data_IF_194220836736
#
_entry.id   IF_194220836736
#
_cell.length_a   1.000
_cell.length_b   1.000
_cell.length_c   1.000
_cell.angle_alpha   90.00
_cell.angle_beta   90.00
_cell.angle_gamma   90.00
#
_symmetry.space_group_name_H-M   'P 1'
#
loop_
_entity.id
_entity.type
_entity.pdbx_description
1 polymer ?
#
# COMPACT_ATOMS: atom_id res chain seq x y z
N UNK A 1 7.87 5.56 1.24
CA UNK A 1 6.75 5.18 2.77
C UNK A 1 7.87 4.92 3.84
N UNK A 2 8.78 4.53 4.23
CA UNK A 2 9.49 4.80 5.41
C UNK A 2 9.29 6.13 5.86
N UNK A 3 9.41 6.92 5.77
CA UNK A 3 9.48 8.33 6.12
C UNK A 3 7.88 8.24 6.81
N UNK A 4 6.74 7.71 6.29
CA UNK A 4 5.51 8.00 6.98
C UNK A 4 5.01 7.07 8.04
N UNK A 5 5.81 5.47 7.99
CA UNK A 5 5.65 4.57 9.03
C UNK A 5 6.71 4.71 9.94
N UNK A 6 7.29 5.66 9.71
CA UNK A 6 8.56 5.36 10.96
C UNK A 6 7.95 7.25 11.60
N UNK A 7 6.66 7.82 11.10
CA UNK A 7 6.89 8.82 11.74
C UNK A 7 4.61 8.28 12.99
N UNK A 8 4.71 8.55 14.09
CA UNK A 8 4.00 8.16 15.06
C UNK A 8 2.65 8.37 15.05
N UNK A 9 2.73 9.79 14.33
CA UNK A 9 1.42 10.01 14.38
C UNK A 9 0.51 9.77 12.93
N UNK A 10 0.86 8.79 12.00
CA UNK A 10 0.38 8.09 11.31
C UNK A 10 0.10 6.40 11.52
N UNK A 11 0.23 6.31 12.91
CA UNK A 11 0.30 5.20 13.72
C UNK A 11 -1.48 4.76 13.13
N UNK A 12 -1.19 3.20 12.78
CA UNK A 12 -2.71 2.89 12.36
C UNK A 12 -2.91 3.24 11.30
N UNK A 13 -2.63 3.95 10.04
CA UNK A 13 -3.05 4.94 8.89
C UNK A 13 -2.57 3.43 8.05
N UNK A 14 -3.26 2.91 7.01
CA UNK A 14 -2.77 2.26 6.31
C UNK A 14 -2.29 3.04 4.96
N UNK A 15 -1.20 2.03 4.23
CA UNK A 15 -0.14 2.68 3.14
C UNK A 15 -0.25 1.78 2.32
N UNK A 16 -1.11 2.14 1.02
CA UNK A 16 -1.01 1.57 -0.48
C UNK A 16 0.09 2.40 -1.17
N UNK A 17 0.38 1.59 -2.08
CA UNK A 17 1.67 2.27 -3.08
C UNK A 17 1.13 1.78 -4.09
N UNK A 18 0.88 2.67 -5.10
CA UNK A 18 0.31 2.01 -6.61
C UNK A 18 1.60 3.27 -7.12
N UNK A 19 1.87 1.99 -8.61
CA UNK A 19 2.90 2.38 -9.08
C UNK A 19 2.84 1.77 -10.70
N UNK A 20 3.02 2.47 -11.46
CA UNK A 20 3.01 1.19 -13.13
C UNK A 20 4.32 0.26 -13.00
N UNK A 21 5.09 0.52 -12.04
CA UNK A 21 6.04 -0.63 -11.80
C UNK A 21 5.70 -1.66 -11.42
N UNK A 22 5.73 -3.12 -12.34
CA UNK A 22 4.90 -4.23 -12.33
C UNK A 22 5.56 -5.29 -12.04
N UNK A 23 6.55 -5.25 -12.41
CA UNK A 23 8.08 -6.75 -11.60
C UNK A 23 7.79 -6.87 -10.12
N UNK A 24 8.44 -7.94 -9.99
CA UNK A 24 8.16 -8.57 -8.70
C UNK A 24 9.89 -7.89 -7.58
N UNK A 25 10.42 -7.48 -8.67
CA UNK A 25 11.24 -7.05 -7.59
C UNK A 25 10.89 -5.76 -7.26
N UNK A 26 10.05 -4.61 -7.72
CA UNK A 26 9.02 -3.79 -7.35
C UNK A 26 8.60 -3.76 -6.28
N UNK A 27 7.57 -4.91 -6.54
CA UNK A 27 6.64 -5.52 -5.52
C UNK A 27 6.85 -5.86 -3.98
N UNK A 28 8.34 -6.13 -4.11
CA UNK A 28 9.29 -7.03 -2.90
C UNK A 28 9.93 -5.49 -2.54
N UNK A 29 10.33 -5.12 -2.99
CA UNK A 29 10.82 -3.42 -2.43
C UNK A 29 9.56 -2.73 -2.10
N UNK A 30 8.69 -2.50 -2.41
CA UNK A 30 7.65 -2.03 -1.91
C UNK A 30 7.09 -2.16 -0.83
N UNK A 31 6.90 -3.90 -0.31
CA UNK A 31 6.65 -4.66 0.75
C UNK A 31 7.70 -4.08 2.07
N UNK A 32 8.81 -4.27 1.54
CA UNK A 32 10.27 -3.85 2.51
C UNK A 32 10.45 -2.64 3.04
N UNK A 33 9.85 -1.17 2.34
CA UNK A 33 10.06 -0.12 2.51
C UNK A 33 8.57 -0.02 3.58
N UNK A 34 7.95 -1.01 3.60
CA UNK A 34 6.87 -1.35 5.22
C UNK A 34 5.71 -1.16 4.18
N UNK A 35 5.16 -0.86 2.65
CA UNK A 35 3.58 -0.58 2.67
C UNK A 35 2.65 -1.79 2.64
N UNK A 36 1.65 -1.49 3.43
CA UNK A 36 0.51 -2.53 3.63
C UNK A 36 -0.15 -3.40 2.57
N UNK A 37 0.09 -2.71 1.09
CA UNK A 37 -0.61 -2.91 -0.08
C UNK A 37 0.63 -2.05 -1.19
N UNK A 38 0.53 -2.63 -2.25
CA UNK A 38 1.24 -2.76 -3.53
C UNK A 38 0.00 -3.08 -5.04
N UNK A 39 -0.34 -1.69 -5.67
CA UNK A 39 -1.10 -1.75 -6.50
C UNK A 39 0.03 -1.90 -7.72
N UNK A 40 0.31 -2.54 -8.81
CA UNK A 40 0.82 -2.47 -9.62
C UNK A 40 0.36 -2.23 -11.22
N UNK A 41 0.75 -1.12 -11.73
CA UNK A 41 -0.15 -0.73 -13.27
C UNK A 41 -1.53 -0.30 -12.21
N UNK A 42 -2.19 0.43 -12.86
CA UNK A 42 -3.67 1.05 -12.72
C UNK A 42 -4.91 -0.08 -12.85
N UNK A 43 -5.65 -0.57 -12.31
CA UNK A 43 -6.57 -1.64 -12.69
C UNK A 43 -7.57 -1.14 -11.65
N UNK A 44 -8.82 -0.33 -11.80
CA UNK A 44 -9.68 -0.39 -10.66
C UNK A 44 -10.54 -1.30 -9.44
N UNK A 45 -10.72 -2.34 -10.38
CA UNK A 45 -11.53 -3.75 -9.66
C UNK A 45 -10.31 -3.87 -9.00
N UNK A 46 -8.84 -4.30 -8.64
CA UNK A 46 -8.03 -4.38 -7.77
C UNK A 46 -7.95 -3.26 -6.86
N UNK A 47 -7.51 -2.05 -7.28
CA UNK A 47 -7.61 -0.86 -6.28
C UNK A 47 -8.74 -0.91 -5.47
N UNK A 48 -10.08 -1.05 -6.00
CA UNK A 48 -10.99 -1.37 -5.13
C UNK A 48 -11.22 -2.47 -4.04
N UNK A 49 -10.34 -3.57 -4.37
CA UNK A 49 -10.74 -4.94 -3.43
C UNK A 49 -9.52 -4.41 -2.54
N UNK A 50 -8.43 -3.57 -2.85
CA UNK A 50 -7.21 -3.59 -1.58
C UNK A 50 -7.68 -2.08 -0.57
N UNK A 51 -8.25 -1.59 -1.30
CA UNK A 51 -8.94 -0.20 -0.65
C UNK A 51 -9.38 -1.11 0.14
N UNK A 52 -11.18 -1.56 0.03
CA UNK A 52 -12.03 -2.03 0.56
C UNK A 52 -11.74 -2.48 2.62
N UNK A 53 -10.87 -3.77 2.50
CA UNK A 53 -10.49 -4.26 3.68
C UNK A 53 -9.72 -3.54 4.55
N UNK A 54 -8.92 -2.29 3.83
CA UNK A 54 -8.26 -1.46 4.65
C UNK A 54 -8.93 -0.14 5.79
N UNK A 55 -10.12 0.17 4.44
CA UNK A 55 -11.18 1.48 4.85
C UNK A 55 -12.02 0.64 6.31
N UNK A 56 -12.29 -0.77 6.09
CA UNK A 56 -13.21 -1.17 7.51
C UNK A 56 -12.25 -1.19 8.46
N UNK A 57 -11.25 -1.73 8.30
CA UNK A 57 -10.27 -2.05 9.63
C UNK A 57 -10.44 -0.49 10.56
N UNK A 58 -10.78 0.17 10.35
CA UNK A 58 -10.69 1.63 11.55
C UNK A 58 -12.24 1.83 11.90
N UNK A 59 -13.21 0.71 11.60
CA UNK A 59 -14.57 1.30 12.76
C UNK A 59 -14.53 0.22 13.53
#
# INVERSE_FOLDING_TARGET
TRNIKADIRFEGIPVVMHSSLSSEANRAMGKRVGVDAYVAKFDADNLADTLRPLLMRNR
#
